data_IF_551750717792
#
_entry.id   IF_551750717792
#
_cell.length_a   1.000
_cell.length_b   1.000
_cell.length_c   1.000
_cell.angle_alpha   90.00
_cell.angle_beta   90.00
_cell.angle_gamma   90.00
#
_symmetry.space_group_name_H-M   'P 1'
#
loop_
_entity.id
_entity.type
_entity.pdbx_description
1 polymer ?
#
# COMPACT_ATOMS: atom_id res chain seq x y z
N UNK A 1 83.35 -63.96 16.68
CA UNK A 1 82.28 -64.11 17.60
C UNK A 1 81.93 -64.03 19.02
N UNK A 2 83.39 -63.98 19.90
CA UNK A 2 83.01 -63.33 21.36
C UNK A 2 83.00 -61.22 21.48
N UNK A 3 82.90 -60.82 20.97
CA UNK A 3 83.18 -59.50 20.87
C UNK A 3 81.69 -58.36 20.26
N UNK A 4 81.09 -59.44 19.74
CA UNK A 4 79.59 -58.49 19.56
C UNK A 4 78.84 -58.97 20.36
N UNK A 5 78.55 -59.87 21.46
CA UNK A 5 78.41 -59.76 22.85
C UNK A 5 78.81 -59.00 23.85
N UNK A 6 79.71 -58.47 24.17
CA UNK A 6 80.27 -56.89 24.91
C UNK A 6 79.60 -55.78 24.39
N UNK A 7 79.54 -55.27 23.07
CA UNK A 7 79.15 -54.56 22.14
C UNK A 7 77.99 -54.55 23.08
N UNK A 8 77.02 -56.05 22.93
CA UNK A 8 75.21 -55.74 23.08
C UNK A 8 75.12 -55.55 24.55
N UNK A 9 75.85 -55.99 25.79
CA UNK A 9 75.95 -55.73 26.94
C UNK A 9 76.16 -54.47 27.05
N UNK A 10 76.79 -53.53 26.61
CA UNK A 10 77.06 -52.05 26.72
C UNK A 10 76.36 -51.39 25.87
N UNK A 11 75.82 -51.48 25.14
CA UNK A 11 74.45 -51.00 25.00
C UNK A 11 73.02 -51.07 25.47
N UNK A 12 72.90 -52.73 26.25
CA UNK A 12 71.83 -52.82 26.67
C UNK A 12 72.12 -51.84 28.54
N UNK A 13 73.34 -51.70 28.78
CA UNK A 13 73.25 -50.80 30.21
C UNK A 13 73.34 -49.56 29.86
N UNK A 14 73.82 -49.13 28.75
CA UNK A 14 73.37 -47.33 28.23
C UNK A 14 71.97 -46.86 28.09
N UNK A 15 71.55 -48.04 27.40
CA UNK A 15 69.78 -47.49 27.58
C UNK A 15 69.28 -48.17 28.67
N UNK A 16 68.85 -47.78 29.66
CA UNK A 16 68.28 -47.61 31.13
C UNK A 16 67.28 -48.99 30.79
N UNK A 17 67.16 -50.02 29.47
CA UNK A 17 65.98 -50.84 29.26
C UNK A 17 65.56 -52.18 30.28
N UNK A 18 66.67 -52.44 31.43
CA UNK A 18 66.61 -53.11 32.67
C UNK A 18 65.14 -52.03 33.87
N UNK A 19 65.94 -51.05 33.44
CA UNK A 19 64.71 -50.35 34.77
C UNK A 19 63.52 -49.81 34.05
N UNK A 20 63.55 -50.09 32.65
CA UNK A 20 61.86 -49.66 32.03
C UNK A 20 60.69 -51.06 32.32
N UNK A 21 61.75 -52.20 32.46
CA UNK A 21 61.39 -53.36 32.43
C UNK A 21 60.75 -53.42 33.93
N UNK A 22 61.32 -52.86 34.68
CA UNK A 22 61.07 -53.19 36.06
C UNK A 22 60.22 -52.75 36.51
N UNK A 23 60.23 -51.09 35.89
CA UNK A 23 59.40 -50.43 35.89
C UNK A 23 58.03 -50.83 35.76
N UNK A 24 57.52 -51.44 34.70
CA UNK A 24 56.71 -52.67 33.59
C UNK A 24 56.47 -53.52 34.64
N UNK A 25 57.31 -53.93 35.33
CA UNK A 25 57.20 -55.19 36.27
C UNK A 25 55.85 -54.82 37.26
N UNK A 26 56.68 -53.60 38.24
CA UNK A 26 56.13 -53.55 39.31
C UNK A 26 54.95 -52.38 38.82
N UNK A 27 54.73 -52.07 38.35
CA UNK A 27 53.42 -51.10 38.23
C UNK A 27 52.83 -51.45 36.55
N UNK A 28 52.21 -53.01 36.61
CA UNK A 28 51.83 -53.00 34.98
C UNK A 28 50.53 -52.46 34.46
N UNK A 29 49.31 -52.68 35.53
CA UNK A 29 48.04 -51.89 35.52
C UNK A 29 48.16 -49.92 35.18
N UNK A 30 49.07 -49.23 35.76
CA UNK A 30 49.61 -47.78 35.78
C UNK A 30 50.49 -47.52 34.53
N UNK A 31 51.24 -48.51 33.47
CA UNK A 31 51.49 -48.56 32.54
C UNK A 31 50.92 -48.99 31.73
N UNK A 32 50.05 -49.71 31.04
CA UNK A 32 48.99 -50.28 30.60
C UNK A 32 47.60 -48.68 30.70
N UNK A 33 47.91 -48.52 31.49
CA UNK A 33 46.54 -47.31 31.32
C UNK A 33 47.70 -45.91 30.61
N UNK A 34 48.45 -45.82 31.02
CA UNK A 34 49.43 -44.81 30.44
C UNK A 34 49.45 -44.81 29.19
N UNK A 35 49.78 -46.31 28.33
CA UNK A 35 50.11 -46.44 26.75
C UNK A 35 48.63 -46.17 26.31
N UNK A 36 47.33 -46.75 27.19
CA UNK A 36 45.84 -46.46 26.84
C UNK A 36 45.81 -45.12 26.77
N UNK A 37 46.38 -44.05 27.61
CA UNK A 37 45.62 -42.57 27.31
C UNK A 37 46.18 -42.26 26.44
N UNK A 38 47.75 -42.69 25.91
CA UNK A 38 48.66 -41.89 25.00
C UNK A 38 47.94 -42.50 23.51
N UNK A 39 47.57 -43.59 23.30
CA UNK A 39 46.98 -44.15 22.49
C UNK A 39 45.77 -43.59 22.10
N UNK A 40 44.77 -43.06 23.02
CA UNK A 40 43.88 -42.36 23.06
C UNK A 40 44.05 -40.73 22.28
N UNK A 41 45.00 -39.99 23.30
CA UNK A 41 45.10 -39.18 22.51
C UNK A 41 45.83 -38.87 21.44
N UNK A 42 46.49 -39.70 20.63
CA UNK A 42 46.97 -40.38 19.64
C UNK A 42 45.77 -40.01 18.56
N UNK A 43 44.60 -41.25 18.80
CA UNK A 43 43.39 -41.08 18.09
C UNK A 43 43.01 -40.02 17.63
N UNK A 44 42.31 -39.10 19.34
CA UNK A 44 41.73 -37.86 19.13
C UNK A 44 42.46 -36.76 18.62
N UNK A 45 43.52 -36.96 18.50
CA UNK A 45 44.22 -35.96 17.80
C UNK A 45 44.24 -36.07 16.00
N UNK A 46 44.17 -37.57 15.73
CA UNK A 46 43.95 -37.84 14.29
C UNK A 46 43.26 -37.53 13.81
N UNK A 47 41.28 -37.74 14.40
CA UNK A 47 40.22 -37.39 14.30
C UNK A 47 39.98 -35.81 14.38
N UNK A 48 40.77 -35.39 15.19
CA UNK A 48 40.63 -33.59 15.41
C UNK A 48 40.03 -32.38 14.26
N UNK A 49 40.61 -33.32 12.93
CA UNK A 49 41.06 -32.57 11.73
C UNK A 49 39.47 -32.88 10.93
N UNK A 50 39.00 -34.16 10.89
CA UNK A 50 38.15 -34.56 10.48
C UNK A 50 37.10 -33.30 11.19
N UNK A 51 36.24 -33.98 12.48
CA UNK A 51 35.61 -33.01 13.73
C UNK A 51 36.02 -31.50 13.23
N UNK A 52 36.90 -30.88 12.71
CA UNK A 52 36.91 -29.44 12.34
C UNK A 52 36.38 -29.33 11.25
N UNK A 53 36.40 -29.83 9.96
CA UNK A 53 35.89 -29.98 8.62
C UNK A 53 34.42 -29.94 8.94
N UNK A 54 33.80 -30.82 9.75
CA UNK A 54 32.75 -30.98 9.81
C UNK A 54 32.07 -29.93 10.50
N UNK A 55 32.92 -29.15 11.51
CA UNK A 55 32.20 -28.25 12.09
C UNK A 55 32.42 -26.58 11.38
N UNK A 56 33.53 -26.49 10.52
CA UNK A 56 33.86 -25.17 10.04
C UNK A 56 33.12 -25.42 8.27
N UNK A 57 32.19 -26.80 7.96
CA UNK A 57 30.98 -26.84 7.22
C UNK A 57 30.12 -26.37 7.68
N UNK A 58 29.60 -26.89 8.62
CA UNK A 58 28.56 -26.48 9.45
C UNK A 58 28.32 -25.09 10.00
N UNK A 59 29.30 -24.53 10.02
CA UNK A 59 29.42 -23.12 10.50
C UNK A 59 28.86 -22.14 9.35
N UNK A 60 29.83 -22.75 8.27
CA UNK A 60 29.41 -22.10 6.72
C UNK A 60 28.10 -22.00 6.41
N UNK A 61 27.36 -23.15 6.31
CA UNK A 61 25.75 -23.48 6.14
C UNK A 61 25.30 -22.56 7.24
N UNK A 62 25.42 -22.35 8.64
CA UNK A 62 24.61 -21.90 9.34
C UNK A 62 25.35 -20.13 8.91
N UNK A 63 26.37 -19.95 8.29
CA UNK A 63 26.22 -18.44 7.99
C UNK A 63 25.70 -17.95 6.80
N UNK A 64 26.01 -18.99 5.67
CA UNK A 64 24.72 -18.85 4.34
C UNK A 64 23.46 -18.65 4.99
N UNK A 65 22.88 -19.43 5.67
CA UNK A 65 21.38 -19.65 6.06
C UNK A 65 21.46 -18.29 6.74
N UNK A 66 21.96 -17.54 7.75
CA UNK A 66 21.99 -16.41 8.30
C UNK A 66 21.48 -15.06 7.53
N UNK A 67 22.85 -15.54 6.25
CA UNK A 67 22.81 -14.47 5.39
C UNK A 67 22.18 -14.05 4.26
N UNK A 68 21.12 -15.06 4.14
CA UNK A 68 19.65 -15.52 3.20
C UNK A 68 18.69 -15.61 4.01
N UNK A 69 19.01 -15.81 4.76
CA UNK A 69 17.36 -15.53 6.06
C UNK A 69 16.38 -14.58 5.65
N UNK A 70 15.28 -14.29 5.17
CA UNK A 70 14.69 -13.21 5.15
C UNK A 70 14.03 -12.80 6.35
N UNK A 71 14.76 -13.24 7.64
CA UNK A 71 14.35 -12.64 9.08
C UNK A 71 15.51 -12.58 10.06
N UNK A 72 16.51 -12.12 9.44
CA UNK A 72 17.93 -11.70 9.95
C UNK A 72 18.09 -10.26 10.68
N UNK A 73 18.57 -9.89 11.64
CA UNK A 73 18.78 -8.36 12.16
C UNK A 73 20.06 -7.68 11.65
N UNK A 74 20.72 -8.37 10.63
CA UNK A 74 21.87 -8.13 10.02
C UNK A 74 21.47 -7.97 8.42
N UNK A 75 21.89 -6.48 8.15
CA UNK A 75 22.20 -5.76 6.59
C UNK A 75 21.61 -6.91 5.37
N UNK A 76 20.79 -6.95 4.95
CA UNK A 76 21.09 -7.80 3.67
C UNK A 76 22.29 -7.45 2.54
N UNK A 77 23.29 -7.52 2.53
CA UNK A 77 24.36 -6.57 1.55
C UNK A 77 24.06 -7.12 0.26
N UNK A 78 22.94 -8.03 -0.38
CA UNK A 78 22.81 -7.91 -1.81
C UNK A 78 21.78 -7.20 -2.30
N UNK A 79 20.68 -6.75 -1.56
CA UNK A 79 19.83 -5.59 -1.91
C UNK A 79 20.35 -4.55 -0.69
N UNK A 80 20.82 -3.87 -1.28
CA UNK A 80 21.42 -2.51 -0.51
C UNK A 80 20.33 -1.28 -1.52
N UNK A 81 18.89 -1.46 -1.44
CA UNK A 81 18.27 -0.98 -2.27
C UNK A 81 17.59 -0.19 -0.69
N UNK A 82 17.77 0.84 -0.41
CA UNK A 82 17.31 1.50 0.90
C UNK A 82 16.01 1.57 0.48
N UNK A 83 15.66 0.72 2.10
CA UNK A 83 13.81 0.68 2.03
C UNK A 83 13.71 2.35 2.86
N UNK A 84 13.73 2.95 1.66
CA UNK A 84 12.89 4.63 2.20
C UNK A 84 11.94 3.89 3.19
N UNK A 85 11.98 4.01 4.63
CA UNK A 85 10.94 3.80 5.51
C UNK A 85 9.87 4.49 5.00
N UNK A 86 8.72 4.08 4.64
CA UNK A 86 7.53 4.19 4.53
C UNK A 86 6.90 4.57 6.00
N UNK A 87 6.53 5.56 6.18
CA UNK A 87 5.69 5.86 6.79
C UNK A 87 4.64 5.16 7.08
N UNK A 88 3.66 4.56 8.10
CA UNK A 88 2.66 3.55 7.52
C UNK A 88 1.83 4.48 7.54
N UNK A 89 1.84 4.63 6.65
CA UNK A 89 0.18 5.26 6.27
C UNK A 89 -1.19 3.93 6.08
N UNK A 90 -2.10 4.19 7.28
CA UNK A 90 -3.24 3.96 7.08
C UNK A 90 -3.60 3.19 6.22
N UNK A 91 -4.05 1.31 6.25
CA UNK A 91 -4.47 1.05 5.28
C UNK A 91 -5.74 1.46 4.59
N UNK A 92 -6.20 1.68 3.17
CA UNK A 92 -7.23 1.75 2.74
C UNK A 92 -8.03 0.40 3.04
N UNK A 93 -9.08 0.83 3.66
CA UNK A 93 -9.87 -0.08 4.21
C UNK A 93 -9.56 -1.14 5.35
N UNK A 94 -9.15 0.14 6.54
CA UNK A 94 -9.05 -0.28 7.69
C UNK A 94 -10.70 -0.31 8.43
N UNK A 95 -11.18 -1.56 9.00
CA UNK A 95 -11.98 -1.23 9.96
C UNK A 95 -11.20 -0.68 11.30
N UNK A 96 -11.36 0.82 10.89
CA UNK A 96 -11.04 1.52 11.87
C UNK A 96 -10.13 2.47 12.36
N UNK A 97 -10.21 3.84 13.11
CA UNK A 97 -9.28 4.18 13.74
C UNK A 97 -8.12 5.09 13.29
N UNK A 98 -8.52 6.47 12.53
CA UNK A 98 -7.99 7.35 12.90
C UNK A 98 -9.66 8.75 12.73
N UNK A 99 -9.92 9.48 14.04
CA UNK A 99 -10.73 10.35 13.78
C UNK A 99 -10.06 11.74 12.42
N UNK A 100 -10.86 11.96 11.99
CA UNK A 100 -11.46 12.55 10.46
C UNK A 100 -10.95 14.33 10.84
N UNK A 101 -11.61 14.31 12.31
CA UNK A 101 -11.75 15.54 12.62
C UNK A 101 -10.74 15.99 13.48
N UNK A 102 -9.83 15.29 14.19
CA UNK A 102 -9.07 15.51 15.28
C UNK A 102 -7.50 14.77 15.04
N UNK A 103 -7.65 13.67 14.07
CA UNK A 103 -6.31 12.96 13.52
C UNK A 103 -6.19 11.78 14.25
N UNK A 104 -6.43 12.10 15.77
CA UNK A 104 -6.53 11.01 16.58
C UNK A 104 -6.97 9.15 16.72
N UNK A 105 -6.12 8.31 16.87
CA UNK A 105 -6.57 7.04 16.39
C UNK A 105 -7.33 6.24 17.40
N UNK A 106 -7.92 7.01 18.96
CA UNK A 106 -9.00 6.67 19.53
C UNK A 106 -9.75 8.13 20.11
N UNK A 107 -10.68 8.52 19.11
CA UNK A 107 -11.01 9.59 19.43
C UNK A 107 -12.80 8.89 20.11
N UNK A 108 -13.21 9.67 20.95
CA UNK A 108 -14.15 9.16 22.31
C UNK A 108 -14.90 9.53 21.93
N UNK A 109 -14.93 10.99 20.72
CA UNK A 109 -16.28 12.11 20.73
C UNK A 109 -16.60 11.51 19.42
N UNK A 110 -15.90 11.81 18.25
CA UNK A 110 -15.66 11.21 16.71
C UNK A 110 -16.19 9.96 17.04
N UNK A 111 -17.12 9.07 16.06
CA UNK A 111 -16.93 7.96 16.05
C UNK A 111 -16.26 7.51 14.37
N UNK A 112 -15.54 6.65 14.47
CA UNK A 112 -14.56 6.87 13.31
C UNK A 112 -14.90 5.91 12.03
N UNK A 113 -16.49 6.19 11.56
CA UNK A 113 -17.57 5.84 10.88
C UNK A 113 -17.41 6.57 9.50
N UNK A 114 -17.19 8.21 9.90
CA UNK A 114 -16.79 8.89 8.77
C UNK A 114 -15.59 8.84 8.07
N UNK A 115 -15.07 7.56 7.66
CA UNK A 115 -14.29 7.02 6.77
C UNK A 115 -14.41 7.90 5.25
N UNK A 116 -13.95 9.36 5.46
CA UNK A 116 -14.44 9.96 3.97
C UNK A 116 -13.02 9.52 3.30
N UNK A 117 -12.13 8.82 3.70
CA UNK A 117 -11.14 8.27 2.68
C UNK A 117 -11.97 6.97 1.88
N UNK A 118 -13.05 6.62 2.51
CA UNK A 118 -13.56 5.69 1.60
C UNK A 118 -14.51 6.04 0.70
N UNK A 119 -14.84 7.26 0.31
CA UNK A 119 -15.29 7.67 -0.14
C UNK A 119 -14.41 8.65 -1.28
N UNK A 120 -13.46 8.94 -0.37
CA UNK A 120 -12.46 10.09 -1.51
C UNK A 120 -11.40 9.66 -1.12
N UNK A 121 -10.74 8.95 -1.87
CA UNK A 121 -9.46 8.13 -2.01
C UNK A 121 -8.48 9.00 -2.23
N UNK A 122 -8.50 10.26 -2.88
CA UNK A 122 -7.28 11.32 -3.44
C UNK A 122 -7.26 12.08 -2.17
N UNK A 123 -7.70 11.80 -1.69
CA UNK A 123 -7.33 13.08 -0.18
C UNK A 123 -5.50 12.88 0.34
N UNK A 124 -5.22 13.55 0.47
CA UNK A 124 -4.03 14.20 0.90
C UNK A 124 -2.85 13.14 -0.10
N UNK A 125 -3.23 12.39 -1.31
CA UNK A 125 -2.76 11.72 -2.40
C UNK A 125 -1.93 13.52 -3.62
N UNK A 126 -0.79 13.31 -2.80
CA UNK A 126 -0.12 14.33 -3.96
C UNK A 126 0.85 13.57 -4.96
N UNK A 127 0.73 13.80 -6.06
CA UNK A 127 1.88 13.04 -7.30
C UNK A 127 2.11 14.05 -8.00
N UNK A 128 3.46 13.87 -9.07
CA UNK A 128 4.31 15.18 -9.11
C UNK A 128 3.14 15.50 -10.71
N UNK A 129 3.05 16.61 -10.63
CA UNK A 129 2.47 16.89 -12.20
C UNK A 129 2.32 16.67 -13.38
N UNK A 130 3.74 15.97 -14.29
CA UNK A 130 4.12 15.64 -15.29
C UNK A 130 3.36 13.92 -15.36
N UNK A 131 3.17 13.19 -14.50
CA UNK A 131 2.68 11.66 -13.60
C UNK A 131 0.84 11.97 -13.90
N UNK A 132 0.23 13.01 -13.12
CA UNK A 132 -0.74 13.40 -13.48
C UNK A 132 -1.48 13.94 -14.90
N UNK A 133 -0.09 14.42 -15.57
CA UNK A 133 -1.27 14.43 -16.88
C UNK A 133 -1.02 13.24 -17.72
N UNK A 134 -0.54 12.46 -17.66
CA UNK A 134 0.19 11.20 -18.15
C UNK A 134 -0.88 10.26 -18.14
N UNK A 135 -1.30 10.23 -16.77
CA UNK A 135 -2.41 9.34 -16.40
C UNK A 135 -4.00 9.85 -16.52
N UNK A 136 -3.93 11.11 -16.83
CA UNK A 136 -5.55 11.79 -17.18
C UNK A 136 -5.24 11.79 -18.40
N UNK A 137 -4.24 12.13 -19.35
CA UNK A 137 -4.35 11.43 -21.04
C UNK A 137 -4.43 10.02 -21.34
N UNK A 138 -4.21 9.03 -20.33
CA UNK A 138 -4.79 7.64 -20.75
C UNK A 138 -6.19 7.50 -20.18
N UNK A 139 -6.84 8.12 -19.45
CA UNK A 139 -7.74 7.83 -19.13
C UNK A 139 -8.93 9.02 -20.06
N UNK A 140 -8.90 9.88 -20.30
CA UNK A 140 -9.09 10.95 -21.66
C UNK A 140 -9.11 9.83 -23.00
N UNK A 141 -7.98 9.59 -23.24
CA UNK A 141 -7.85 8.58 -24.73
C UNK A 141 -8.74 6.66 -24.66
N UNK A 142 -8.85 6.86 -23.23
CA UNK A 142 -9.81 5.39 -22.29
C UNK A 142 -11.16 5.94 -23.14
N UNK A 143 -11.82 7.43 -22.77
CA UNK A 143 -12.87 7.99 -22.97
C UNK A 143 -13.29 8.12 -24.34
N UNK A 144 -12.31 8.54 -24.87
CA UNK A 144 -11.98 8.87 -26.67
C UNK A 144 -12.87 7.81 -27.63
N UNK A 145 -11.92 6.66 -26.97
CA UNK A 145 -12.06 5.87 -28.40
C UNK A 145 -13.13 4.57 -27.42
N UNK A 146 -13.53 4.46 -25.91
CA UNK A 146 -13.97 3.26 -26.20
C UNK A 146 -15.69 3.45 -25.94
N UNK A 147 -15.57 4.92 -25.15
CA UNK A 147 -16.79 5.41 -24.47
C UNK A 147 -17.78 6.93 -25.34
N UNK A 148 -17.43 7.54 -25.94
CA UNK A 148 -17.35 8.60 -26.66
C UNK A 148 -18.05 7.88 -27.91
N UNK A 149 -17.93 6.97 -29.05
CA UNK A 149 -17.86 6.83 -29.86
C UNK A 149 -19.46 6.10 -30.30
N UNK A 150 -19.80 5.23 -29.06
CA UNK A 150 -21.15 4.78 -28.79
C UNK A 150 -21.93 5.61 -27.68
N UNK A 151 -21.51 6.42 -27.36
CA UNK A 151 -22.35 7.43 -26.07
C UNK A 151 -22.92 8.07 -26.56
N UNK A 152 -22.34 9.20 -27.26
CA UNK A 152 -23.02 10.23 -28.43
C UNK A 152 -24.22 10.04 -29.75
N UNK A 153 -24.24 8.27 -29.80
CA UNK A 153 -25.41 8.13 -30.24
C UNK A 153 -26.23 7.90 -29.67
N UNK A 154 -26.57 7.72 -28.59
CA UNK A 154 -27.20 7.84 -26.99
C UNK A 154 -27.73 8.98 -26.83
N UNK A 155 -27.24 9.94 -26.33
CA UNK A 155 -27.08 10.83 -25.70
C UNK A 155 -25.96 12.17 -25.73
N UNK A 156 -26.49 13.11 -25.88
CA UNK A 156 -25.69 14.61 -25.33
C UNK A 156 -24.98 14.72 -24.05
N UNK A 157 -25.63 13.96 -22.70
CA UNK A 157 -25.51 14.24 -21.43
C UNK A 157 -24.42 13.82 -21.04
N UNK A 158 -23.24 15.05 -20.58
CA UNK A 158 -21.81 14.46 -20.30
C UNK A 158 -21.99 13.89 -18.74
N UNK A 159 -23.06 14.15 -18.11
CA UNK A 159 -23.43 13.88 -16.64
C UNK A 159 -23.09 12.48 -16.27
N UNK A 160 -23.24 11.61 -17.18
CA UNK A 160 -22.85 10.09 -16.79
C UNK A 160 -21.27 10.02 -16.78
N UNK A 161 -20.71 10.65 -17.62
CA UNK A 161 -19.61 10.50 -18.39
C UNK A 161 -18.33 11.60 -17.13
N UNK A 162 -19.32 12.79 -16.92
CA UNK A 162 -18.16 13.17 -15.39
C UNK A 162 -18.37 11.90 -14.37
N UNK A 163 -19.18 11.28 -14.01
CA UNK A 163 -19.33 9.93 -13.18
C UNK A 163 -18.11 9.41 -13.05
N UNK A 164 -18.17 8.93 -14.93
CA UNK A 164 -16.89 7.68 -15.04
C UNK A 164 -15.71 8.28 -15.21
N UNK A 165 -15.62 9.37 -14.89
CA UNK A 165 -14.61 10.38 -14.98
C UNK A 165 -14.03 9.96 -13.00
N UNK A 166 -15.00 10.49 -12.36
CA UNK A 166 -14.97 10.63 -10.84
C UNK A 166 -14.57 9.16 -10.17
N UNK A 167 -15.12 7.43 -11.12
CA UNK A 167 -14.76 6.43 -10.45
C UNK A 167 -13.55 6.27 -11.58
N UNK A 168 -12.88 6.55 -12.46
CA UNK A 168 -11.25 6.67 -12.60
C UNK A 168 -10.60 7.26 -11.84
N UNK A 169 -10.93 8.50 -11.07
CA UNK A 169 -10.03 9.14 -10.10
C UNK A 169 -9.82 8.51 -8.93
N UNK A 170 -11.52 7.93 -8.29
CA UNK A 170 -11.60 6.97 -7.45
C UNK A 170 -10.11 5.82 -7.55
N UNK A 171 -10.34 4.57 -9.20
CA UNK A 171 -9.91 3.61 -8.79
C UNK A 171 -8.69 4.34 -8.84
N UNK A 172 -7.84 4.68 -9.25
CA UNK A 172 -6.92 5.25 -9.70
C UNK A 172 -5.85 5.68 -8.11
N UNK A 173 -6.36 6.16 -7.35
CA UNK A 173 -6.45 6.83 -5.90
C UNK A 173 -6.25 5.47 -5.25
N UNK A 174 -6.90 4.11 -5.44
CA UNK A 174 -6.85 3.08 -4.69
C UNK A 174 -5.94 2.61 -4.78
N UNK A 175 -5.84 2.89 -6.36
CA UNK A 175 -4.52 1.29 -7.03
C UNK A 175 -3.07 2.12 -6.27
N UNK A 176 -3.22 3.38 -6.24
CA UNK A 176 -2.16 3.83 -6.24
C UNK A 176 -1.38 3.52 -5.00
N UNK A 177 -2.46 3.90 -3.81
CA UNK A 177 -2.18 3.74 -2.54
C UNK A 177 -1.90 2.11 -2.34
N UNK A 178 -2.63 1.17 -2.94
CA UNK A 178 -2.26 -0.31 -2.46
C UNK A 178 -0.89 -0.44 -3.06
N UNK A 179 -0.60 -0.07 -4.80
CA UNK A 179 0.57 -0.51 -5.24
C UNK A 179 2.17 0.53 -4.18
N UNK A 180 1.83 1.44 -2.99
CA UNK A 180 2.43 2.08 -2.12
C UNK A 180 2.72 0.98 -1.22
N UNK A 181 1.65 0.14 -0.58
CA UNK A 181 1.72 -0.72 0.52
C UNK A 181 2.50 -1.92 -0.25
N UNK A 182 2.75 -2.51 -1.12
CA UNK A 182 2.73 -3.72 -1.89
C UNK A 182 4.64 -3.79 -2.07
N UNK A 183 5.23 -4.49 -1.50
CA UNK A 183 6.50 -5.10 -1.41
C UNK A 183 6.62 -5.56 -2.91
N UNK A 184 7.63 -4.54 -3.97
CA UNK A 184 7.28 -4.77 -5.10
C UNK A 184 8.78 -6.02 -5.22
N UNK A 185 9.89 -6.00 -4.80
CA UNK A 185 10.84 -6.67 -4.27
C UNK A 185 10.48 -8.32 -3.61
N UNK A 186 9.60 -8.25 -2.91
CA UNK A 186 9.22 -9.49 -2.34
C UNK A 186 8.37 -10.21 -3.68
N UNK A 187 7.98 -9.54 -3.72
CA UNK A 187 6.62 -9.95 -4.70
C UNK A 187 7.03 -10.35 -6.37
N UNK A 188 8.17 -9.58 -6.89
CA UNK A 188 9.02 -10.09 -7.72
C UNK A 188 9.89 -11.45 -7.46
N UNK A 189 10.73 -12.16 -6.55
CA UNK A 189 11.18 -12.40 -6.10
C UNK A 189 10.72 -14.32 -5.76
N UNK A 190 9.60 -13.74 -5.02
CA UNK A 190 9.04 -15.22 -5.02
C UNK A 190 7.92 -15.66 -6.03
N UNK A 191 7.03 -14.50 -6.67
CA UNK A 191 5.67 -14.76 -7.62
C UNK A 191 6.61 -14.93 -8.74
N UNK A 192 6.91 -14.09 -9.48
CA UNK A 192 7.71 -13.16 -10.70
C UNK A 192 8.63 -14.28 -11.18
N UNK A 193 9.67 -14.11 -9.94
CA UNK A 193 10.67 -15.26 -10.67
C UNK A 193 10.42 -16.46 -10.78
N UNK A 194 9.63 -17.51 -9.69
CA UNK A 194 9.39 -18.75 -10.13
C UNK A 194 8.82 -18.67 -11.88
N UNK A 195 7.81 -17.74 -11.96
CA UNK A 195 7.66 -18.10 -13.39
C UNK A 195 7.88 -17.44 -14.18
N UNK A 196 8.89 -16.62 -14.34
CA UNK A 196 10.04 -16.85 -15.50
C UNK A 196 11.31 -17.79 -15.34
N UNK A 197 12.01 -18.20 -14.33
CA UNK A 197 12.14 -20.00 -14.54
C UNK A 197 11.48 -20.78 -14.90
N UNK A 198 10.55 -21.10 -14.34
CA UNK A 198 9.46 -22.05 -15.13
C UNK A 198 9.72 -21.75 -16.50
N UNK A 199 9.30 -20.55 -17.23
CA UNK A 199 9.18 -20.48 -18.62
C UNK A 199 10.66 -20.83 -19.22
N UNK A 200 11.48 -20.34 -18.98
CA UNK A 200 13.03 -20.28 -19.50
C UNK A 200 13.21 -21.70 -19.31
N UNK A 201 12.97 -23.06 -18.41
CA UNK A 201 13.11 -23.83 -18.60
C UNK A 201 12.18 -25.00 -19.54
N UNK A 202 11.15 -24.67 -20.10
CA UNK A 202 10.01 -24.72 -20.43
C UNK A 202 10.74 -24.93 -21.95
N UNK A 203 11.54 -23.26 -22.36
CA UNK A 203 11.77 -22.96 -23.36
C UNK A 203 13.06 -23.39 -23.78
N UNK A 204 13.80 -23.82 -23.18
CA UNK A 204 15.04 -24.46 -22.99
C UNK A 204 14.64 -25.80 -23.65
N UNK A 205 13.42 -26.51 -22.91
CA UNK A 205 13.43 -27.47 -23.45
C UNK A 205 12.78 -28.00 -24.56
N UNK A 206 12.15 -27.55 -24.91
CA UNK A 206 11.10 -26.63 -26.00
C UNK A 206 12.56 -26.62 -27.53
N UNK A 207 13.65 -25.37 -27.27
CA UNK A 207 14.62 -25.33 -27.98
C UNK A 207 15.17 -26.61 -28.98
N UNK A 208 15.25 -27.89 -27.54
CA UNK A 208 16.17 -29.22 -27.87
C UNK A 208 15.10 -29.93 -28.63
N UNK A 209 13.69 -29.74 -28.20
CA UNK A 209 13.71 -30.77 -29.26
C UNK A 209 13.16 -30.02 -30.80
N UNK A 210 13.09 -28.61 -30.74
CA UNK A 210 12.97 -27.73 -32.07
C UNK A 210 14.59 -28.41 -32.87
N UNK A 211 15.44 -28.53 -32.63
CA UNK A 211 16.85 -28.93 -33.51
C UNK A 211 16.14 -30.39 -34.16
N UNK A 212 15.31 -30.49 -34.27
CA UNK A 212 14.78 -31.81 -35.49
C UNK A 212 13.89 -31.18 -36.01
N UNK A 213 13.16 -30.17 -36.03
CA UNK A 213 12.96 -29.58 -37.56
C UNK A 213 11.49 -29.29 -36.39
N UNK A 214 10.65 -28.27 -36.69
CA UNK A 214 9.73 -27.68 -35.64
C UNK A 214 9.74 -25.94 -35.52
N UNK A 215 8.37 -25.51 -35.41
CA UNK A 215 8.19 -24.23 -34.55
C UNK A 215 8.52 -24.14 -33.36
N UNK A 216 9.09 -23.41 -33.02
CA UNK A 216 9.66 -23.41 -31.34
C UNK A 216 7.98 -22.99 -30.27
N UNK A 217 7.77 -21.80 -30.96
CA UNK A 217 6.24 -21.86 -30.51
C UNK A 217 5.38 -23.12 -29.91
N UNK A 218 5.30 -23.56 -31.72
CA UNK A 218 4.19 -24.83 -31.09
C UNK A 218 4.85 -26.23 -30.31
N UNK A 219 6.37 -26.44 -30.35
CA UNK A 219 6.90 -27.21 -29.01
C UNK A 219 6.57 -26.85 -27.55
N UNK A 220 6.59 -24.91 -27.34
CA UNK A 220 6.94 -24.72 -25.95
C UNK A 220 5.48 -24.90 -25.91
N UNK A 221 4.26 -24.70 -26.75
CA UNK A 221 3.22 -24.87 -26.19
C UNK A 221 2.68 -26.41 -25.88
N UNK A 222 3.12 -27.99 -26.55
CA UNK A 222 3.08 -28.41 -26.36
C UNK A 222 4.09 -28.97 -24.95
N UNK A 223 5.20 -28.31 -24.86
CA UNK A 223 5.83 -28.46 -22.98
C UNK A 223 5.10 -27.92 -22.08
N UNK A 224 4.54 -27.00 -22.11
CA UNK A 224 3.26 -26.61 -21.42
C UNK A 224 2.48 -27.27 -21.13
N UNK A 225 1.72 -28.15 -22.15
CA UNK A 225 0.61 -28.96 -21.94
C UNK A 225 -0.61 -28.43 -20.70
N UNK A 226 -1.04 -29.06 -19.69
CA UNK A 226 -1.55 -29.18 -19.01
C UNK A 226 -1.69 -27.99 -18.33
N UNK A 227 -0.26 -27.52 -18.01
CA UNK A 227 0.06 -26.13 -16.90
C UNK A 227 -0.31 -24.67 -17.73
N UNK A 228 -0.01 -25.10 -19.30
CA UNK A 228 -0.81 -23.81 -19.74
C UNK A 228 -1.90 -23.10 -19.06
N UNK A 229 -1.94 -21.98 -18.74
CA UNK A 229 -2.33 -21.06 -18.43
C UNK A 229 -4.18 -20.48 -19.69
N UNK A 230 -5.13 -20.05 -18.64
CA UNK A 230 -6.76 -20.49 -19.81
C UNK A 230 -6.21 -19.31 -20.14
N UNK A 231 -5.59 -18.13 -20.24
CA UNK A 231 -5.84 -17.06 -21.16
C UNK A 231 -5.09 -16.90 -22.32
N UNK A 232 -4.28 -18.00 -21.85
CA UNK A 232 -3.04 -18.58 -23.31
C UNK A 232 -3.59 -18.54 -24.69
N UNK A 233 -4.67 -20.01 -24.56
CA UNK A 233 -5.42 -20.81 -24.93
C UNK A 233 -6.23 -20.09 -26.41
N UNK A 234 -6.63 -18.90 -26.52
CA UNK A 234 -7.18 -17.80 -27.37
C UNK A 234 -7.34 -16.81 -27.19
N UNK A 235 -7.22 -15.58 -27.48
CA UNK A 235 -7.73 -14.38 -27.32
C UNK A 235 -8.90 -13.94 -26.99
N UNK A 236 -9.73 -14.93 -27.12
CA UNK A 236 -11.40 -14.68 -26.60
C UNK A 236 -10.96 -15.36 -24.93
N UNK A 237 -10.25 -16.28 -24.63
CA UNK A 237 -10.19 -17.09 -23.40
C UNK A 237 -9.63 -15.83 -22.34
N UNK A 238 -8.26 -15.28 -23.13
CA UNK A 238 -7.72 -14.12 -22.83
C UNK A 238 -8.42 -12.88 -22.09
N UNK A 239 -9.39 -12.27 -22.82
CA UNK A 239 -10.71 -11.58 -22.65
C UNK A 239 -11.77 -11.61 -21.33
N UNK A 240 -11.85 -13.15 -21.61
CA UNK A 240 -13.08 -13.78 -20.87
C UNK A 240 -12.32 -13.56 -19.26
N UNK A 241 -10.88 -14.14 -19.14
CA UNK A 241 -10.22 -14.24 -17.77
C UNK A 241 -9.90 -13.10 -17.25
N UNK A 242 -9.23 -11.65 -18.20
CA UNK A 242 -9.67 -10.57 -17.65
C UNK A 242 -10.31 -10.00 -17.46
N UNK A 243 -11.93 -10.11 -18.02
CA UNK A 243 -12.99 -9.79 -17.68
C UNK A 243 -13.21 -10.52 -15.70
N UNK A 244 -13.28 -11.67 -15.56
CA UNK A 244 -13.35 -12.27 -14.56
C UNK A 244 -12.42 -11.47 -13.48
N UNK A 245 -11.38 -11.40 -13.76
CA UNK A 245 -10.05 -11.07 -12.83
C UNK A 245 -10.25 -9.41 -12.50
N UNK A 246 -11.13 -8.79 -13.48
CA UNK A 246 -11.70 -7.41 -13.47
C UNK A 246 -12.61 -6.97 -12.62
N UNK A 247 -14.02 -8.26 -12.49
CA UNK A 247 -15.29 -8.68 -11.73
C UNK A 247 -14.66 -8.70 -10.28
N UNK A 248 -13.59 -9.60 -10.04
CA UNK A 248 -13.12 -10.23 -8.84
C UNK A 248 -12.41 -8.93 -7.80
N UNK A 249 -11.52 -7.64 -9.00
CA UNK A 249 -11.00 -6.70 -8.17
C UNK A 249 -12.41 -5.75 -7.86
N UNK A 250 -13.23 -5.61 -8.33
CA UNK A 250 -13.87 -4.24 -8.31
C UNK A 250 -14.68 -4.41 -6.63
N UNK A 251 -14.97 -5.02 -5.59
CA UNK A 251 -15.05 -4.47 -4.57
C UNK A 251 -14.11 -4.37 -3.83
N UNK A 252 -12.82 -3.82 -4.59
CA UNK A 252 -11.63 -3.47 -3.46
C UNK A 252 -11.23 -2.49 -4.08
N UNK A 253 -11.60 -2.08 -5.79
CA UNK A 253 -10.97 -0.72 -6.52
C UNK A 253 -12.12 0.51 -6.71
N UNK A 254 -13.72 0.03 -6.26
CA UNK A 254 -14.87 0.37 -7.01
C UNK A 254 -15.59 1.08 -5.70
N UNK A 255 -16.00 2.09 -5.65
CA UNK A 255 -17.03 2.54 -4.82
C UNK A 255 -17.94 1.54 -4.74
N UNK A 256 -18.44 1.17 -2.98
CA UNK A 256 -19.64 0.24 -3.47
C UNK A 256 -20.79 0.79 -4.25
N UNK A 257 -21.83 1.60 -3.72
CA UNK A 257 -22.25 1.95 -4.49
C UNK A 257 -22.47 1.79 -6.20
N UNK A 258 -20.83 1.43 -6.92
CA UNK A 258 -21.15 1.80 -8.11
C UNK A 258 -20.75 0.34 -8.69
N UNK A 259 -20.63 -0.73 -7.31
CA UNK A 259 -20.83 -2.24 -7.94
C UNK A 259 -22.37 -2.45 -7.85
N UNK A 260 -23.04 -1.62 -7.05
CA UNK A 260 -24.55 -2.06 -6.85
C UNK A 260 -25.48 -1.94 -8.34
N UNK A 261 -24.69 -0.93 -9.28
CA UNK A 261 -25.59 -0.92 -10.48
C UNK A 261 -25.00 -1.44 -11.65
N UNK A 262 -25.86 -2.69 -11.86
CA UNK A 262 -25.26 -3.73 -12.84
C UNK A 262 -25.01 -3.22 -14.11
N UNK A 263 -25.74 -2.61 -14.61
CA UNK A 263 -25.38 -1.38 -15.52
C UNK A 263 -23.64 -1.15 -15.99
N UNK A 264 -23.59 -0.07 -14.83
CA UNK A 264 -22.39 0.45 -14.45
C UNK A 264 -21.13 -0.43 -14.55
N UNK A 265 -21.08 -1.32 -13.33
CA UNK A 265 -20.28 -2.28 -13.47
C UNK A 265 -19.97 -2.88 -14.84
N UNK A 266 -21.10 -3.17 -15.41
CA UNK A 266 -21.18 -4.07 -16.61
C UNK A 266 -20.02 -3.49 -18.32
N UNK A 267 -20.37 -1.92 -17.98
CA UNK A 267 -19.46 -1.29 -19.27
C UNK A 267 -18.36 -0.76 -18.22
N UNK A 268 -18.07 -0.56 -16.85
CA UNK A 268 -17.01 -0.57 -16.38
C UNK A 268 -15.82 -1.79 -16.50
N UNK A 269 -16.37 -2.93 -16.50
CA UNK A 269 -15.72 -4.36 -16.07
C UNK A 269 -15.23 -4.46 -17.91
N UNK A 270 -15.94 -3.54 -19.17
CA UNK A 270 -15.52 -4.08 -20.39
C UNK A 270 -14.42 -2.96 -20.87
N UNK A 271 -15.12 -2.31 -20.29
CA UNK A 271 -13.78 -0.95 -20.46
C UNK A 271 -12.26 -1.39 -20.03
N UNK A 272 -12.48 -1.32 -18.77
CA UNK A 272 -11.33 -1.63 -17.64
C UNK A 272 -10.78 -3.23 -18.50
N UNK A 273 -11.26 -3.96 -19.06
CA UNK A 273 -10.19 -5.14 -19.46
C UNK A 273 -10.57 -5.42 -20.54
N UNK A 274 -10.94 -4.87 -21.69
CA UNK A 274 -11.29 -4.89 -22.98
C UNK A 274 -10.03 -3.13 -23.28
N UNK A 275 -10.17 -2.21 -22.51
CA UNK A 275 -9.37 -1.15 -23.08
C UNK A 275 -8.13 -0.72 -22.50
N UNK A 276 -8.31 -1.24 -21.23
CA UNK A 276 -6.65 -0.73 -20.27
C UNK A 276 -6.10 -2.22 -19.88
N UNK A 277 -6.65 -3.09 -18.97
CA UNK A 277 -5.91 -4.37 -18.93
C UNK A 277 -5.38 -5.07 -20.35
N UNK A 278 -6.13 -5.32 -21.30
CA UNK A 278 -5.76 -5.98 -22.45
C UNK A 278 -4.45 -5.24 -23.05
N UNK A 279 -4.80 -4.06 -23.54
CA UNK A 279 -3.41 -3.74 -24.03
C UNK A 279 -2.47 -3.18 -22.77
N UNK A 280 -2.58 -3.29 -22.09
CA UNK A 280 -1.13 -2.89 -20.81
C UNK A 280 -0.61 -4.58 -21.36
N UNK A 281 -1.52 -5.70 -20.90
CA UNK A 281 -0.68 -7.15 -21.31
C UNK A 281 -0.39 -7.22 -22.62
N UNK A 282 -0.82 -7.20 -23.97
CA UNK A 282 -0.24 -6.90 -24.82
C UNK A 282 1.72 -6.11 -24.97
N UNK A 283 1.40 -4.87 -24.16
CA UNK A 283 2.49 -4.00 -24.19
C UNK A 283 3.59 -4.60 -23.27
N UNK A 284 2.88 -4.88 -22.20
CA UNK A 284 3.88 -5.55 -21.37
C UNK A 284 4.71 -7.19 -21.85
N UNK A 285 3.67 -7.78 -22.54
CA UNK A 285 4.63 -8.89 -23.25
C UNK A 285 5.18 -8.65 -24.89
N UNK A 286 5.32 -7.48 -25.04
CA UNK A 286 5.89 -7.04 -26.56
C UNK A 286 7.78 -7.39 -26.18
N UNK A 287 8.41 -7.97 -26.71
CA UNK A 287 9.57 -8.07 -26.88
C UNK A 287 10.50 -7.45 -26.71
N UNK A 288 10.51 -6.24 -27.68
CA UNK A 288 11.09 -4.69 -26.96
C UNK A 288 10.63 -4.36 -25.77
N UNK A 289 9.41 -4.43 -25.27
CA UNK A 289 9.11 -3.58 -24.22
C UNK A 289 9.73 -4.54 -22.88
N UNK A 290 9.84 -5.64 -23.09
CA UNK A 290 10.03 -6.70 -22.18
C UNK A 290 11.98 -6.61 -22.11
N UNK A 291 12.53 -6.19 -23.49
CA UNK A 291 13.89 -6.43 -23.61
C UNK A 291 14.61 -4.73 -22.89
N UNK A 292 13.49 -3.67 -23.13
CA UNK A 292 13.79 -2.80 -22.27
C UNK A 292 13.87 -2.59 -20.77
N UNK A 293 12.54 -3.44 -20.43
CA UNK A 293 12.34 -3.92 -19.11
C UNK A 293 13.65 -4.10 -18.54
N UNK A 294 14.30 -4.89 -18.96
CA UNK A 294 15.66 -5.68 -18.40
C UNK A 294 16.46 -5.05 -18.37
N UNK A 295 16.96 -3.83 -19.73
CA UNK A 295 18.16 -3.46 -19.45
C UNK A 295 17.72 -2.31 -18.78
N UNK A 296 16.97 -1.43 -18.79
CA UNK A 296 16.41 -0.30 -17.41
C UNK A 296 17.19 -1.10 -15.65
N UNK A 297 17.04 -2.19 -15.76
CA UNK A 297 17.16 -3.02 -14.22
C UNK A 297 18.64 -3.20 -14.01
N UNK A 298 19.23 -3.88 -15.46
CA UNK A 298 20.56 -4.30 -15.51
C UNK A 298 21.56 -3.42 -15.81
N UNK A 299 21.16 -2.62 -16.78
CA UNK A 299 21.95 -1.51 -17.00
C UNK A 299 22.72 -0.97 -15.84
N UNK A 300 23.74 -0.42 -15.98
CA UNK A 300 24.50 0.42 -14.44
C UNK A 300 24.63 2.02 -14.91
N UNK A 301 24.52 1.93 -16.08
CA UNK A 301 24.76 3.70 -16.43
C UNK A 301 23.53 4.64 -16.18
N UNK A 302 24.28 5.57 -15.38
CA UNK A 302 23.22 6.88 -14.73
C UNK A 302 21.95 6.79 -15.78
N UNK A 303 20.82 7.21 -15.94
CA UNK A 303 20.16 7.81 -16.81
C UNK A 303 20.10 9.18 -17.35
N UNK A 304 20.30 9.50 -18.13
CA UNK A 304 20.30 11.24 -18.83
C UNK A 304 19.60 11.87 -17.33
N UNK A 305 20.83 12.93 -16.99
CA UNK A 305 20.63 13.96 -15.97
C UNK A 305 19.06 14.87 -16.51
N UNK A 306 18.08 14.79 -15.55
CA UNK A 306 17.02 15.59 -15.67
C UNK A 306 17.20 17.03 -16.10
N UNK A 307 17.45 17.20 -16.99
CA UNK A 307 17.66 19.11 -17.62
C UNK A 307 16.41 19.96 -16.88
N UNK A 308 15.57 19.67 -16.22
CA UNK A 308 14.17 20.21 -15.97
C UNK A 308 14.16 19.90 -14.57
N UNK A 309 13.68 20.86 -13.85
CA UNK A 309 13.09 21.12 -12.74
C UNK A 309 12.45 19.98 -12.31
N UNK A 310 12.61 19.71 -10.65
CA UNK A 310 11.14 18.56 -9.90
C UNK A 310 9.88 19.31 -10.56
N UNK A 311 8.99 18.62 -11.20
CA UNK A 311 7.49 19.05 -11.51
C UNK A 311 6.92 19.18 -10.23
N UNK A 312 6.20 20.00 -9.72
CA UNK A 312 5.62 20.91 -8.75
C UNK A 312 4.82 18.96 -8.26
N UNK A 313 4.19 19.26 -7.42
CA UNK A 313 3.34 18.41 -6.83
C UNK A 313 1.82 18.90 -6.55
N UNK A 314 0.75 18.15 -7.05
CA UNK A 314 -0.48 18.46 -7.44
C UNK A 314 -1.45 17.68 -6.84
N UNK A 315 -2.56 18.00 -6.43
CA UNK A 315 -4.00 16.91 -6.20
C UNK A 315 -3.90 16.23 -7.30
N UNK A 316 -3.78 14.80 -6.79
CA UNK A 316 -3.93 13.61 -7.89
C UNK A 316 -5.26 13.68 -8.72
N UNK A 317 -5.69 14.15 -9.53
CA UNK A 317 -6.44 14.05 -10.47
C UNK A 317 -7.45 14.88 -10.94
N UNK A 318 -7.03 16.17 -9.95
CA UNK A 318 -8.27 16.62 -9.29
C UNK A 318 -8.80 17.56 -10.68
N UNK A 319 -8.15 18.11 -11.44
CA UNK A 319 -8.54 18.88 -13.14
C UNK A 319 -8.89 17.80 -13.73
N UNK A 320 -8.72 16.49 -13.83
CA UNK A 320 -9.66 15.88 -14.51
C UNK A 320 -10.79 15.45 -14.10
N UNK A 321 -11.26 15.55 -12.76
CA UNK A 321 -12.32 14.66 -12.54
C UNK A 321 -13.36 16.64 -12.32
N UNK A 322 -12.89 17.45 -12.57
CA UNK A 322 -13.55 18.76 -11.81
C UNK A 322 -14.13 19.63 -13.22
N UNK A 323 -14.14 18.72 -14.20
CA UNK A 323 -14.75 19.21 -15.55
C UNK A 323 -16.20 19.15 -15.51
N UNK A 324 -16.82 20.15 -14.59
CA UNK A 324 -17.79 20.92 -14.64
C UNK A 324 -18.72 20.89 -16.16
N UNK A 325 -19.42 19.56 -16.52
CA UNK A 325 -20.43 19.75 -17.29
C UNK A 325 -21.32 21.44 -17.14
N UNK A 326 -21.23 22.08 -18.33
CA UNK A 326 -22.22 23.37 -17.83
C UNK A 326 -23.80 23.27 -17.40
N UNK A 327 -24.08 21.90 -17.51
CA UNK A 327 -25.74 21.70 -17.25
C UNK A 327 -25.72 21.31 -15.51
N UNK A 328 -25.97 21.64 -14.52
CA UNK A 328 -26.03 20.67 -13.16
C UNK A 328 -26.96 19.76 -13.73
N UNK A 329 -26.25 18.70 -13.14
CA UNK A 329 -27.76 17.67 -13.27
C UNK A 329 -28.94 17.93 -12.76
N UNK A 330 -30.07 17.39 -13.10
CA UNK A 330 -31.56 17.68 -12.62
C UNK A 330 -31.44 17.14 -11.07
N UNK A 331 -30.79 16.46 -10.65
CA UNK A 331 -30.99 15.79 -9.23
C UNK A 331 -29.40 16.30 -8.49
N UNK A 332 -28.92 17.35 -9.21
CA UNK A 332 -27.97 18.03 -8.18
C UNK A 332 -28.94 19.44 -7.32
N UNK A 333 -29.02 18.42 -6.00
CA UNK A 333 -29.51 19.54 -5.14
C UNK A 333 -28.75 20.30 -4.68
N UNK A 334 -28.82 21.77 -4.60
CA UNK A 334 -27.92 22.60 -3.86
C UNK A 334 -28.33 22.77 -2.43
N UNK A 335 -27.22 22.92 -1.31
CA UNK A 335 -27.98 22.90 -0.02
C UNK A 335 -28.62 23.82 0.93
N UNK A 336 -28.85 24.96 -0.21
CA UNK A 336 -29.95 25.88 0.10
C UNK A 336 -31.56 25.36 -0.15
N UNK A 337 -31.92 24.53 -0.93
CA UNK A 337 -32.79 23.83 -1.77
C UNK A 337 -32.87 23.04 -0.59
N UNK A 338 -31.93 22.15 -0.18
CA UNK A 338 -32.16 21.19 1.21
C UNK A 338 -32.54 21.64 2.15
N UNK A 339 -32.16 22.82 2.67
CA UNK A 339 -32.28 23.55 4.03
C UNK A 339 -33.57 24.13 3.78
N UNK A 340 -34.44 24.64 2.77
CA UNK A 340 -35.26 25.52 2.96
C UNK A 340 -36.53 24.42 2.90
N UNK A 341 -36.67 23.08 1.83
CA UNK A 341 -37.74 22.18 2.38
C UNK A 341 -37.57 21.17 3.16
N UNK A 342 -38.45 21.07 4.33
CA UNK A 342 -38.30 20.30 5.61
C UNK A 342 -38.17 18.70 5.20
N UNK A 343 -38.87 18.55 4.15
CA UNK A 343 -38.92 17.35 4.03
C UNK A 343 -37.66 16.53 3.26
N UNK A 344 -37.08 17.61 2.25
CA UNK A 344 -35.82 17.18 2.20
C UNK A 344 -34.56 17.10 3.37
N UNK A 345 -34.54 18.11 4.24
CA UNK A 345 -33.78 18.29 5.66
C UNK A 345 -33.50 17.28 6.17
N UNK A 346 -35.24 16.72 6.55
CA UNK A 346 -35.25 15.77 6.97
C UNK A 346 -34.57 14.40 6.64
N UNK A 347 -34.39 14.02 5.80
CA UNK A 347 -34.36 12.95 4.52
C UNK A 347 -32.24 13.52 4.63
N UNK A 348 -32.04 14.58 4.45
CA UNK A 348 -30.54 14.74 4.27
C UNK A 348 -30.21 14.69 6.18
N UNK A 349 -31.08 15.08 7.30
CA UNK A 349 -30.38 15.04 8.90
C UNK A 349 -30.11 13.64 8.54
N UNK A 350 -31.15 12.38 8.02
CA UNK A 350 -30.99 10.83 8.21
C UNK A 350 -30.12 10.29 7.71
N UNK A 351 -29.50 10.95 6.51
CA UNK A 351 -28.55 10.48 5.81
C UNK A 351 -26.86 10.74 7.11
N UNK A 352 -26.99 12.15 7.29
CA UNK A 352 -26.33 12.46 7.79
C UNK A 352 -25.70 12.17 9.42
N UNK A 353 -27.36 11.36 10.05
CA UNK A 353 -27.07 10.41 11.09
C UNK A 353 -26.64 8.69 10.84
N UNK A 354 -27.41 8.46 9.66
CA UNK A 354 -26.25 7.27 9.09
C UNK A 354 -24.98 7.05 9.07
N UNK A 355 -24.59 8.30 8.33
CA UNK A 355 -22.61 9.07 8.25
C UNK A 355 -22.48 9.09 9.29
N UNK A 356 -23.03 9.40 10.57
CA UNK A 356 -22.46 10.25 11.49
C UNK A 356 -22.05 11.54 11.87
N UNK A 357 -22.61 12.33 10.53
CA UNK A 357 -22.02 13.54 10.10
C UNK A 357 -23.18 14.45 11.01
N UNK A 358 -24.01 14.09 11.76
CA UNK A 358 -25.61 15.10 11.86
C UNK A 358 -25.07 16.63 12.78
N UNK A 359 -23.71 16.25 13.62
CA UNK A 359 -23.09 17.63 14.48
C UNK A 359 -22.09 18.38 13.70
N UNK A 360 -21.61 17.71 12.65
CA UNK A 360 -21.53 19.17 11.49
C UNK A 360 -22.49 19.85 10.99
N UNK A 361 -23.60 19.82 10.77
CA UNK A 361 -24.82 20.73 10.34
C UNK A 361 -25.32 20.99 11.42
N UNK A 362 -25.57 20.35 12.50
CA UNK A 362 -25.68 21.07 14.41
C UNK A 362 -25.00 22.16 14.55
N UNK A 363 -23.80 22.12 14.32
CA UNK A 363 -22.80 23.31 14.45
C UNK A 363 -22.64 24.29 13.62
N UNK A 364 -23.25 23.74 12.17
CA UNK A 364 -23.50 25.06 11.51
C UNK A 364 -24.98 25.63 11.76
N UNK A 365 -26.13 25.42 12.16
CA UNK A 365 -27.35 25.74 12.61
C UNK A 365 -27.15 26.23 13.80
N UNK A 366 -26.15 26.47 14.89
CA UNK A 366 -26.07 26.48 16.28
C UNK A 366 -25.42 27.84 16.09
N UNK A 367 -23.83 27.57 15.32
CA UNK A 367 -23.27 29.10 14.96
C UNK A 367 -24.37 30.37 14.30
N UNK A 368 -25.24 29.69 13.19
CA UNK A 368 -25.98 30.66 12.52
C UNK A 368 -27.06 31.57 13.21
N UNK A 369 -27.31 30.63 14.22
CA UNK A 369 -28.39 30.96 15.01
C UNK A 369 -27.91 32.02 16.44
N UNK A 370 -26.36 31.65 16.66
CA UNK A 370 -25.68 32.75 17.03
C UNK A 370 -25.41 34.18 17.19
N UNK A 371 -25.40 34.06 15.00
CA UNK A 371 -24.99 35.04 14.65
C UNK A 371 -25.86 35.98 14.67
N UNK A 372 -27.34 35.63 14.55
CA UNK A 372 -28.56 36.33 13.97
C UNK A 372 -28.93 36.93 15.14
N UNK A 373 -28.58 36.07 17.03
CA UNK A 373 -28.81 36.60 17.77
C UNK A 373 -27.73 37.62 17.92
N UNK A 374 -26.81 37.99 17.60
CA UNK A 374 -25.53 38.64 17.68
C UNK A 374 -25.88 40.02 17.01
N UNK A 375 -26.32 39.87 15.77
CA UNK A 375 -26.70 41.22 15.28
C UNK A 375 -27.78 42.19 15.25
N UNK A 376 -28.57 41.51 16.11
CA UNK A 376 -29.96 42.37 16.60
C UNK A 376 -29.19 43.82 17.77
N UNK A 377 -29.47 44.98 17.47
CA UNK A 377 -28.69 46.42 17.35
C UNK A 377 -29.11 46.79 19.17
N UNK A 378 -29.94 46.19 19.62
CA UNK A 378 -30.03 46.37 21.31
C UNK A 378 -30.04 44.90 21.85
N UNK A 379 -28.73 44.54 22.57
CA UNK A 379 -28.50 43.72 23.40
C UNK A 379 -28.79 43.98 24.47
N UNK A 380 -29.48 43.77 25.28
CA UNK A 380 -29.34 43.55 27.04
C UNK A 380 -28.55 42.90 28.10
N UNK A 381 -28.29 43.33 29.17
CA UNK A 381 -26.83 42.77 30.18
C UNK A 381 -27.46 41.12 30.49
N UNK A 382 -28.49 40.77 30.66
CA UNK A 382 -29.15 39.34 30.27
C UNK A 382 -29.08 38.63 29.08
N UNK A 383 -29.14 39.24 28.00
CA UNK A 383 -29.11 38.96 26.56
C UNK A 383 -27.64 38.58 26.45
N UNK A 384 -26.90 39.48 26.97
CA UNK A 384 -25.60 39.27 26.32
C UNK A 384 -24.65 37.81 27.50
N UNK A 385 -25.32 37.88 28.98
CA UNK A 385 -25.23 36.31 29.65
C UNK A 385 -25.73 35.36 29.15
N UNK A 386 -26.67 35.37 28.42
CA UNK A 386 -27.46 34.62 27.67
C UNK A 386 -26.34 33.41 26.76
N UNK A 387 -26.17 34.89 25.27
CA UNK A 387 -25.10 34.24 24.59
C UNK A 387 -23.80 34.17 24.95
N UNK A 388 -23.22 34.90 25.76
CA UNK A 388 -22.08 33.97 26.53
C UNK A 388 -22.09 32.55 26.93
N UNK A 389 -23.19 32.28 28.07
CA UNK A 389 -23.64 30.65 27.75
C UNK A 389 -23.50 29.73 26.92
N UNK A 390 -24.38 30.11 26.12
CA UNK A 390 -24.03 29.86 23.99
C UNK A 390 -23.23 29.56 23.34
N UNK A 391 -22.30 30.31 23.50
CA UNK A 391 -20.85 30.35 23.33
C UNK A 391 -20.03 29.25 23.95
N UNK A 392 -19.81 29.39 25.15
CA UNK A 392 -19.28 28.23 26.03
C UNK A 392 -19.87 27.12 25.42
N UNK A 393 -20.99 27.00 25.66
CA UNK A 393 -21.90 25.62 25.44
C UNK A 393 -21.31 24.84 23.66
N UNK A 394 -21.23 26.00 22.73
CA UNK A 394 -20.41 25.51 21.37
C UNK A 394 -19.25 25.17 21.60
N UNK A 395 -18.47 25.88 22.25
CA UNK A 395 -16.73 25.77 22.44
C UNK A 395 -16.64 24.30 23.55
N UNK A 396 -17.40 24.42 24.07
CA UNK A 396 -17.09 23.05 24.87
C UNK A 396 -18.18 21.77 24.30
N UNK A 397 -19.02 21.78 23.15
CA UNK A 397 -19.51 20.85 22.78
C UNK A 397 -18.82 20.16 21.76
N UNK A 398 -18.04 21.95 20.97
CA UNK A 398 -17.38 21.37 19.40
C UNK A 398 -16.13 21.52 19.19
N UNK A 399 -15.54 21.86 19.96
CA UNK A 399 -13.94 22.78 19.90
C UNK A 399 -12.89 21.56 21.02
N UNK A 400 -11.81 21.73 20.54
CA UNK A 400 -10.93 20.41 21.72
C UNK A 400 -10.33 21.56 22.70
N UNK A 401 -9.82 21.11 23.74
CA UNK A 401 -9.62 21.86 25.30
C UNK A 401 -7.78 22.19 24.77
N UNK A 402 -7.52 22.08 23.88
CA UNK A 402 -6.24 22.35 23.33
C UNK A 402 -6.29 23.45 22.31
N UNK A 403 -7.19 24.21 22.10
CA UNK A 403 -7.74 24.92 21.11
C UNK A 403 -6.98 26.73 21.67
N UNK A 404 -6.41 27.17 20.84
CA UNK A 404 -6.02 28.79 21.47
C UNK A 404 -7.39 29.27 21.90
N UNK A 405 -8.39 29.25 21.44
CA UNK A 405 -9.60 30.42 21.86
C UNK A 405 -10.45 29.92 23.16
N UNK A 406 -9.99 28.78 23.97
CA UNK A 406 -9.88 28.68 25.31
C UNK A 406 -10.61 29.64 26.42
N UNK A 407 -9.36 30.73 25.90
CA UNK A 407 -9.39 31.84 26.47
C UNK A 407 -10.75 32.81 26.84
N UNK A 408 -11.42 32.52 25.46
CA UNK A 408 -12.25 33.94 25.81
C UNK A 408 -13.26 33.17 26.47
N UNK A 409 -13.68 31.85 26.32
CA UNK A 409 -14.83 30.99 26.37
C UNK A 409 -14.96 30.89 28.48
N UNK A 410 -13.54 31.22 28.88
CA UNK A 410 -13.24 31.44 30.41
C UNK A 410 -13.14 33.09 30.36
N UNK A 411 -13.16 34.19 29.56
CA UNK A 411 -13.32 35.48 30.02
C UNK A 411 -14.54 36.18 30.34
N UNK A 412 -14.79 37.56 30.64
CA UNK A 412 -15.58 37.88 30.85
C UNK A 412 -17.00 38.20 30.15
N UNK A 413 -18.14 38.11 30.18
CA UNK A 413 -19.56 38.53 29.39
C UNK A 413 -19.04 39.43 28.43
N UNK A 414 -18.70 40.52 28.74
CA UNK A 414 -18.24 41.86 28.13
C UNK A 414 -17.40 41.36 26.70
N UNK A 415 -16.63 40.17 26.82
CA UNK A 415 -15.90 39.76 25.53
C UNK A 415 -16.79 39.56 24.49
N UNK A 416 -18.10 38.90 24.81
CA UNK A 416 -18.81 38.37 23.69
C UNK A 416 -18.82 38.91 22.61
N UNK A 417 -19.36 40.63 22.49
CA UNK A 417 -19.05 41.67 21.68
C UNK A 417 -17.96 41.33 20.52
N UNK A 418 -16.81 40.57 21.10
CA UNK A 418 -15.86 40.92 20.19
C UNK A 418 -15.48 39.71 19.50
N UNK A 419 -16.32 38.73 19.88
CA UNK A 419 -16.76 37.71 19.02
C UNK A 419 -17.35 38.08 17.73
N UNK A 420 -17.81 39.17 17.27
CA UNK A 420 -18.71 40.01 16.05
C UNK A 420 -17.26 40.02 15.34
N UNK A 421 -16.35 40.16 15.65
CA UNK A 421 -15.15 40.70 14.90
C UNK A 421 -13.92 39.43 15.02
N UNK A 422 -14.22 38.63 15.67
CA UNK A 422 -13.54 37.36 15.29
C UNK A 422 -13.47 36.40 14.11
N UNK A 423 -11.73 36.20 13.48
CA UNK A 423 -11.88 35.80 12.56
C UNK A 423 -12.48 34.05 12.68
N UNK A 424 -11.78 33.86 13.61
CA UNK A 424 -11.75 31.83 13.86
C UNK A 424 -13.26 31.55 13.98
N UNK A 425 -13.76 32.23 14.35
CA UNK A 425 -15.72 31.34 14.15
C UNK A 425 -16.06 31.38 13.18
N UNK A 426 -15.81 32.31 12.43
CA UNK A 426 -16.69 32.52 10.73
C UNK A 426 -15.98 31.61 10.10
N UNK A 427 -14.17 31.57 9.81
CA UNK A 427 -13.87 30.50 9.46
C UNK A 427 -13.99 29.06 9.76
N UNK A 428 -14.17 29.18 10.88
CA UNK A 428 -14.67 27.53 11.05
C UNK A 428 -16.21 27.36 10.49
N UNK A 429 -17.59 28.01 10.69
CA UNK A 429 -18.40 28.10 9.95
C UNK A 429 -18.29 28.23 8.55
N UNK A 430 -17.30 28.82 7.86
CA UNK A 430 -17.33 28.25 6.26
C UNK A 430 -16.54 27.66 5.81
N UNK A 431 -15.60 26.84 6.87
CA UNK A 431 -14.63 25.60 6.69
C UNK A 431 -16.13 24.11 7.01
N UNK A 432 -16.87 24.54 7.67
CA UNK A 432 -18.32 23.62 7.87
C UNK A 432 -18.72 23.60 6.90
N UNK A 433 -19.58 24.66 6.71
CA UNK A 433 -20.41 25.43 5.43
C UNK A 433 -19.92 24.59 4.27
N UNK A 434 -18.52 24.83 3.48
CA UNK A 434 -18.07 24.25 2.49
C UNK A 434 -17.63 22.66 2.33
N UNK A 435 -17.62 22.01 3.76
CA UNK A 435 -17.59 20.58 3.92
C UNK A 435 -18.81 20.45 3.91
N UNK A 436 -19.98 20.51 4.14
CA UNK A 436 -21.72 20.35 3.96
C UNK A 436 -22.19 20.44 2.51
N UNK A 437 -21.32 21.84 1.38
CA UNK A 437 -21.77 21.93 0.42
C UNK A 437 -20.78 20.94 -0.61
N UNK A 438 -19.56 21.04 -0.11
CA UNK A 438 -18.98 20.13 -1.16
C UNK A 438 -18.62 18.38 -1.13
N UNK A 439 -18.70 18.33 0.09
CA UNK A 439 -18.76 16.66 0.50
C UNK A 439 -19.70 15.56 0.81
N UNK A 440 -20.68 16.43 1.32
CA UNK A 440 -22.27 16.14 2.28
C UNK A 440 -23.00 16.15 1.26
N UNK A 441 -23.30 17.23 0.63
CA UNK A 441 -24.12 17.01 -0.19
C UNK A 441 -24.51 16.52 -1.59
N UNK A 442 -23.21 16.18 -1.93
CA UNK A 442 -23.05 15.10 -3.42
C UNK A 442 -23.45 13.80 -2.76
N UNK A 443 -22.63 13.51 -1.67
CA UNK A 443 -23.16 12.01 -0.65
C UNK A 443 -24.47 11.68 -0.92
N UNK A 444 -25.23 12.92 -0.49
CA UNK A 444 -26.68 12.74 -0.13
C UNK A 444 -27.28 12.40 -1.73
N UNK A 445 -27.15 13.38 -2.29
CA UNK A 445 -27.69 13.34 -3.86
C UNK A 445 -27.72 11.86 -4.73
N UNK A 446 -26.46 10.82 -3.91
CA UNK A 446 -25.74 9.58 -4.63
C UNK A 446 -26.69 8.93 -3.55
N UNK A 447 -27.13 9.01 -2.38
CA UNK A 447 -27.70 8.14 -1.34
C UNK A 447 -29.27 7.48 -1.89
N UNK A 448 -29.37 6.78 -1.45
CA UNK A 448 -31.10 5.82 -1.54
C UNK A 448 -32.28 6.46 -0.78
N UNK A 449 -32.14 7.84 -0.08
CA UNK A 449 -32.78 8.37 0.76
C UNK A 449 -32.75 10.06 0.13
#
# INVERSE_FOLDING_TARGET
MAGVWTHLEVLRRGLKVDAVRESVRQYPVSCCLLLGLLSLTVLLNRYLHILMMFWSLLAGVVTFYCSLGPESLLPNFIFTGKQRNKRREPELFPLGHSCTVCGKVKCQRHRSALLLENSQPWLDLKVRSKVDTSVAEVFKLVLEKFVYPWYRDITDDEGCLDEVRMIFRFFASVLIRRAQKVDVPAVFTDRVMKAIVKHIEIVAKARVKVRNGGSLEQAALEEYGSDLHVALQSRKDELLYLRKLTEMLFPFLLPPKATDCRSLALLLREVMAGSVILPTMDFMADPDTVNLMVLIFVDKTPPEEATESPSALVPFLHRYADVSSRKPSVLKLELKDIREQQDLLFRFINFLKQEGAIHVLQFCLAVEEFNDKILSPELSDSELRRLHGEVVHIYQTYCLDESIDKILAEGPHSDVVKLQTMRCLFEAYEHVLSLLEKVFTPMFCHSDE
#
